data_IF_488474192525
#
_entry.id   IF_488474192525
#
_cell.length_a   1.000
_cell.length_b   1.000
_cell.length_c   1.000
_cell.angle_alpha   90.00
_cell.angle_beta   90.00
_cell.angle_gamma   90.00
#
_symmetry.space_group_name_H-M   'P 1'
#
loop_
_entity.id
_entity.type
_entity.pdbx_description
1 polymer ?
#
# COMPACT_ATOMS: atom_id res chain seq x y z
N UNK A 1 -20.44 22.52 5.73
CA UNK A 1 -19.73 21.09 4.75
C UNK A 1 -20.23 20.66 4.20
N UNK A 2 -19.82 21.03 2.98
CA UNK A 2 -20.61 20.87 1.49
C UNK A 2 -20.64 19.24 1.05
N UNK A 3 -21.86 19.04 0.88
CA UNK A 3 -21.63 17.88 0.28
C UNK A 3 -21.30 17.37 -0.85
N UNK A 4 -20.87 18.41 -1.59
CA UNK A 4 -19.80 18.33 -2.81
C UNK A 4 -18.51 17.52 -2.84
N UNK A 5 -18.03 17.87 -1.17
CA UNK A 5 -16.64 17.01 -0.97
C UNK A 5 -16.55 15.93 -0.74
N UNK A 6 -17.77 14.92 -0.92
CA UNK A 6 -18.03 13.67 -0.41
C UNK A 6 -18.16 12.87 -1.79
N UNK A 7 -19.13 13.42 -2.39
CA UNK A 7 -19.53 13.18 -3.97
C UNK A 7 -17.99 13.34 -4.74
N UNK A 8 -17.24 14.02 -4.73
CA UNK A 8 -16.21 14.03 -5.19
C UNK A 8 -14.66 13.25 -4.91
N UNK A 9 -15.24 12.38 -3.45
CA UNK A 9 -14.02 11.36 -2.99
C UNK A 9 -14.49 10.33 -3.94
N UNK A 10 -15.43 9.55 -4.10
CA UNK A 10 -15.75 8.54 -4.60
C UNK A 10 -15.36 8.05 -5.79
N UNK A 11 -15.35 8.77 -7.05
CA UNK A 11 -14.84 9.21 -8.64
C UNK A 11 -13.02 9.53 -8.36
N UNK A 12 -12.55 10.02 -7.76
CA UNK A 12 -11.20 9.51 -7.21
C UNK A 12 -10.97 8.30 -6.59
N UNK A 13 -11.60 7.57 -5.65
CA UNK A 13 -11.34 6.51 -5.36
C UNK A 13 -11.42 5.47 -6.20
N UNK A 14 -12.53 5.23 -7.30
CA UNK A 14 -13.17 4.69 -8.55
C UNK A 14 -11.76 4.71 -9.06
N UNK A 15 -11.54 5.73 -9.94
CA UNK A 15 -10.50 5.38 -11.08
C UNK A 15 -9.25 5.71 -10.57
N UNK A 16 -9.02 6.02 -9.21
CA UNK A 16 -7.43 5.51 -9.15
C UNK A 16 -6.78 4.29 -8.40
N UNK A 17 -8.06 3.85 -7.35
CA UNK A 17 -7.75 2.76 -6.57
C UNK A 17 -8.29 1.39 -7.09
N UNK A 18 -9.92 1.77 -7.49
CA UNK A 18 -10.34 0.62 -8.06
C UNK A 18 -10.53 0.17 -9.57
N UNK A 19 -10.42 0.75 -10.41
CA UNK A 19 -10.70 0.43 -12.08
C UNK A 19 -10.00 0.17 -12.38
N UNK A 20 -8.24 0.15 -11.83
CA UNK A 20 -6.48 -0.05 -12.99
C UNK A 20 -6.80 -1.19 -12.26
N UNK A 21 -6.40 -1.63 -11.09
CA UNK A 21 -7.09 -3.16 -10.53
C UNK A 21 -7.29 -4.37 -11.18
N UNK A 22 -9.34 -3.91 -11.15
CA UNK A 22 -10.09 -4.13 -11.98
C UNK A 22 -9.57 -4.74 -12.94
N UNK A 23 -9.24 -4.05 -14.18
CA UNK A 23 -9.52 -3.78 -15.32
C UNK A 23 -8.22 -4.85 -15.94
N UNK A 24 -7.13 -4.83 -14.40
CA UNK A 24 -6.18 -5.91 -15.07
C UNK A 24 -6.76 -7.52 -14.67
N UNK A 25 -7.25 -7.59 -13.54
CA UNK A 25 -8.01 -9.08 -12.93
C UNK A 25 -8.84 -9.14 -13.48
N UNK A 26 -9.87 -8.53 -14.61
CA UNK A 26 -10.49 -9.03 -15.55
C UNK A 26 -9.94 -9.40 -17.03
N UNK A 27 -8.61 -8.90 -16.95
CA UNK A 27 -8.48 -9.05 -18.26
C UNK A 27 -8.31 -8.35 -19.62
N UNK A 28 -8.94 -6.91 -18.91
CA UNK A 28 -8.86 -5.80 -20.15
C UNK A 28 -8.01 -5.42 -20.51
N UNK A 29 -6.99 -5.45 -19.50
CA UNK A 29 -5.94 -4.47 -19.57
C UNK A 29 -4.95 -5.61 -18.99
N UNK A 30 -3.53 -5.96 -20.15
CA UNK A 30 -2.78 -6.40 -19.88
C UNK A 30 -1.84 -6.87 -18.78
N UNK A 31 -1.07 -7.82 -17.89
CA UNK A 31 -0.51 -7.87 -16.52
C UNK A 31 0.41 -7.11 -16.64
N UNK A 32 1.41 -6.99 -17.56
CA UNK A 32 2.41 -5.94 -17.78
C UNK A 32 2.06 -4.48 -17.41
N UNK A 33 1.02 -4.04 -17.71
CA UNK A 33 0.70 -2.71 -17.05
C UNK A 33 0.36 -2.18 -15.38
N UNK A 34 0.38 -3.22 -14.84
CA UNK A 34 0.71 -2.98 -13.64
C UNK A 34 1.81 -1.71 -12.89
N UNK A 35 2.76 -1.74 -13.55
CA UNK A 35 3.95 -0.97 -13.27
C UNK A 35 3.41 0.73 -13.40
N UNK A 36 3.35 0.72 -15.13
CA UNK A 36 3.07 1.67 -15.49
C UNK A 36 1.33 2.64 -15.17
N UNK A 37 0.25 1.94 -14.69
CA UNK A 37 -0.65 2.09 -13.83
C UNK A 37 -0.45 2.58 -12.84
N UNK A 38 0.11 1.71 -11.64
CA UNK A 38 0.86 2.20 -9.97
C UNK A 38 1.63 3.71 -10.67
N UNK A 39 2.26 3.65 -11.35
CA UNK A 39 2.92 4.99 -11.27
C UNK A 39 1.80 6.15 -12.27
N UNK A 40 1.17 6.04 -13.16
CA UNK A 40 0.00 7.32 -13.39
C UNK A 40 -0.79 7.39 -11.91
N UNK A 41 -1.44 6.64 -11.19
CA UNK A 41 -1.96 6.49 -9.80
C UNK A 41 -1.36 7.38 -9.20
N UNK A 42 0.12 7.28 -9.07
CA UNK A 42 0.83 7.83 -8.36
C UNK A 42 1.32 9.66 -8.76
N UNK A 43 1.28 9.82 -10.03
CA UNK A 43 1.66 11.26 -10.19
C UNK A 43 0.19 11.30 -10.49
N UNK A 44 -0.84 11.36 -10.56
CA UNK A 44 -2.13 11.69 -10.58
C UNK A 44 -2.38 12.20 -9.21
N UNK A 45 -2.17 11.34 -8.07
CA UNK A 45 -2.59 11.29 -6.92
C UNK A 45 -1.52 12.65 -6.32
N UNK A 46 -0.58 12.88 -6.40
CA UNK A 46 0.50 13.90 -6.57
C UNK A 46 0.05 15.23 -6.78
N UNK A 47 0.03 15.33 -8.36
CA UNK A 47 -0.71 16.81 -8.84
C UNK A 47 -2.09 16.71 -8.14
N UNK A 48 -3.02 15.75 -7.97
CA UNK A 48 -3.91 15.90 -6.86
C UNK A 48 -3.64 16.10 -5.35
N UNK A 49 -3.30 16.33 -5.01
CA UNK A 49 -2.31 16.81 -3.45
C UNK A 49 -2.30 18.14 -3.48
N UNK A 50 -1.24 18.20 -4.68
CA UNK A 50 -0.78 19.93 -4.99
C UNK A 50 -2.21 20.54 -4.98
N UNK A 51 -2.84 20.17 -5.65
CA UNK A 51 -4.27 21.11 -5.84
C UNK A 51 -4.91 21.27 -5.29
N UNK A 52 -5.18 20.15 -3.90
CA UNK A 52 -6.11 20.16 -2.99
C UNK A 52 -5.48 21.03 -1.62
N UNK A 53 -4.03 21.35 -1.87
CA UNK A 53 -2.91 22.24 -1.19
C UNK A 53 -2.79 21.28 0.39
N UNK A 54 -2.88 20.01 0.27
CA UNK A 54 -2.55 19.49 1.63
C UNK A 54 -0.74 19.39 1.51
N UNK A 55 -0.92 19.66 3.09
CA UNK A 55 0.34 20.05 3.47
C UNK A 55 1.37 18.56 3.46
N UNK A 56 2.74 18.85 3.65
CA UNK A 56 3.73 17.94 3.51
C UNK A 56 3.36 16.71 5.07
N UNK A 57 2.70 16.99 6.17
CA UNK A 57 2.00 17.13 7.66
C UNK A 57 1.23 16.18 7.10
N UNK A 58 0.28 16.43 6.45
CA UNK A 58 -1.25 16.15 6.19
C UNK A 58 -0.37 14.59 5.32
N UNK A 59 0.07 14.55 4.41
CA UNK A 59 0.68 13.12 3.98
C UNK A 59 1.43 12.90 4.57
N UNK A 60 1.83 13.22 5.56
CA UNK A 60 2.51 12.45 6.88
C UNK A 60 4.52 12.70 6.12
N UNK A 61 4.74 13.04 5.47
CA UNK A 61 6.26 13.27 5.01
C UNK A 61 6.68 14.53 6.09
N UNK A 62 7.15 13.77 7.12
CA UNK A 62 7.82 14.62 8.41
C UNK A 62 8.67 13.98 8.51
N UNK A 63 9.64 14.54 9.57
CA UNK A 63 11.16 13.63 9.95
C UNK A 63 11.16 13.75 11.89
N UNK A 64 10.18 14.91 12.63
CA UNK A 64 9.83 14.86 14.07
C UNK A 64 9.61 13.13 14.68
N UNK A 65 8.44 12.71 14.22
CA UNK A 65 8.42 11.50 14.47
C UNK A 65 8.78 9.72 13.51
N UNK A 66 9.83 10.22 12.53
CA UNK A 66 10.63 9.28 11.87
C UNK A 66 11.47 8.03 12.42
N UNK A 67 12.27 8.52 13.93
CA UNK A 67 12.71 7.60 14.22
C UNK A 67 11.38 6.54 15.59
N UNK A 68 10.34 7.08 15.69
CA UNK A 68 9.46 6.51 16.26
C UNK A 68 8.73 5.37 15.36
N UNK A 69 8.39 5.61 14.35
CA UNK A 69 7.82 5.24 13.16
C UNK A 69 8.95 3.72 12.68
N UNK A 70 10.18 4.24 12.44
CA UNK A 70 11.02 3.18 12.26
C UNK A 70 11.20 2.18 13.56
N UNK A 71 11.48 2.27 14.50
CA UNK A 71 11.05 1.28 15.70
C UNK A 71 9.87 0.68 15.67
N UNK A 72 8.53 0.93 15.49
CA UNK A 72 7.44 0.12 15.62
C UNK A 72 7.62 -0.78 14.26
N UNK A 73 7.88 -0.21 13.24
CA UNK A 73 7.84 -0.86 12.23
C UNK A 73 8.88 -2.05 11.77
N UNK A 74 10.21 -2.12 12.78
CA UNK A 74 11.13 -2.85 12.70
C UNK A 74 10.72 -3.93 13.62
N UNK A 75 9.62 -4.50 14.72
CA UNK A 75 9.14 -4.78 15.47
C UNK A 75 8.03 -5.63 14.21
N UNK A 76 7.29 -4.89 13.28
CA UNK A 76 6.08 -5.49 13.00
C UNK A 76 7.08 -6.29 11.85
N UNK A 77 8.10 -5.82 11.24
CA UNK A 77 9.08 -6.73 9.81
C UNK A 77 9.48 -7.90 10.71
N UNK A 78 10.01 -8.29 11.53
CA UNK A 78 10.46 -9.09 12.37
C UNK A 78 9.26 -10.66 12.52
N UNK A 79 8.39 -10.05 12.74
CA UNK A 79 7.04 -10.63 12.95
C UNK A 79 6.65 -11.19 11.88
N UNK A 80 6.64 -10.61 10.78
CA UNK A 80 6.04 -10.68 9.33
C UNK A 80 7.17 -11.76 8.78
N UNK A 81 8.46 -11.44 8.90
CA UNK A 81 9.70 -12.07 8.26
C UNK A 81 9.51 -13.86 9.11
N UNK A 82 9.31 -13.75 10.74
CA UNK A 82 8.97 -14.90 11.49
C UNK A 82 7.92 -15.72 11.02
N UNK A 83 6.84 -14.82 10.48
CA UNK A 83 5.61 -15.55 10.16
C UNK A 83 5.52 -16.05 8.58
N UNK A 84 6.29 -15.38 7.67
CA UNK A 84 7.01 -16.02 5.90
C UNK A 84 7.74 -17.37 6.23
N UNK A 85 8.50 -17.15 7.14
CA UNK A 85 9.74 -18.28 7.67
C UNK A 85 9.01 -19.52 7.85
N UNK A 86 7.86 -19.26 9.21
CA UNK A 86 7.04 -20.27 9.36
C UNK A 86 6.01 -20.85 8.76
N UNK A 87 5.41 -19.72 7.70
CA UNK A 87 3.96 -20.65 6.34
C UNK A 87 5.27 -21.25 5.69
N UNK A 88 6.28 -21.05 4.91
CA UNK A 88 7.67 -21.64 4.48
C UNK A 88 7.69 -22.75 5.39
N UNK A 89 8.23 -22.79 6.07
CA UNK A 89 8.68 -23.87 6.79
C UNK A 89 7.25 -25.28 7.32
N UNK A 90 6.28 -24.72 7.06
CA UNK A 90 4.79 -25.63 7.14
C UNK A 90 4.41 -26.12 5.58
N UNK A 91 5.04 -25.57 4.50
CA UNK A 91 4.94 -25.86 3.39
C UNK A 91 3.68 -25.05 2.92
N UNK A 92 2.99 -24.39 3.58
CA UNK A 92 1.45 -23.32 3.09
C UNK A 92 1.96 -22.32 1.71
N UNK A 93 3.19 -21.76 1.85
CA UNK A 93 3.63 -20.99 0.74
C UNK A 93 4.40 -21.46 -0.25
N UNK A 94 3.71 -21.53 -1.43
CA UNK A 94 5.06 -21.98 -2.39
C UNK A 94 6.26 -21.91 -2.27
N UNK A 95 6.82 -21.25 -2.20
CA UNK A 95 8.44 -21.12 -1.87
C UNK A 95 9.38 -20.43 -2.48
N UNK A 96 10.91 -20.49 -2.42
CA UNK A 96 11.54 -19.22 -2.82
C UNK A 96 11.44 -18.93 -4.17
N UNK A 97 10.94 -17.72 -4.23
CA UNK A 97 11.33 -16.66 -5.77
C UNK A 97 12.09 -16.02 -5.73
N UNK A 98 13.01 -16.39 -6.84
CA UNK A 98 13.95 -15.64 -6.99
C UNK A 98 14.03 -14.29 -8.31
N UNK A 99 13.08 -13.15 -8.24
CA UNK A 99 13.31 -12.08 -9.55
C UNK A 99 14.79 -11.29 -9.58
N UNK A 100 14.51 -11.31 -10.98
CA UNK A 100 16.26 -10.23 -11.39
C UNK A 100 16.80 -9.39 -10.04
N UNK A 101 17.12 -9.95 -8.91
CA UNK A 101 17.51 -9.57 -7.54
C UNK A 101 17.89 -8.10 -7.94
N UNK A 102 19.03 -7.56 -8.55
CA UNK A 102 20.03 -6.66 -8.76
C UNK A 102 19.01 -5.35 -9.24
N UNK A 103 18.02 -5.43 -9.88
CA UNK A 103 17.15 -4.42 -10.29
C UNK A 103 15.99 -4.92 -9.61
N UNK A 104 15.18 -5.71 -9.21
CA UNK A 104 14.19 -5.99 -8.28
C UNK A 104 14.00 -5.08 -6.75
N UNK A 105 15.37 -5.40 -5.68
CA UNK A 105 15.55 -4.66 -4.60
C UNK A 105 15.16 -3.30 -4.95
N UNK A 106 16.43 -2.85 -5.30
CA UNK A 106 15.94 -1.17 -5.62
C UNK A 106 14.84 -0.58 -5.99
N UNK A 107 14.63 -1.03 -7.34
CA UNK A 107 13.17 -0.85 -7.57
C UNK A 107 12.18 -0.87 -6.67
N UNK A 108 11.78 -2.02 -5.83
CA UNK A 108 10.88 -2.32 -5.35
C UNK A 108 11.04 -1.30 -3.68
N UNK A 109 12.03 -1.17 -3.01
CA UNK A 109 12.86 0.07 -1.78
C UNK A 109 12.18 1.14 -2.08
N UNK A 110 12.76 1.35 -3.62
CA UNK A 110 12.98 2.92 -3.35
C UNK A 110 11.71 3.68 -4.36
N UNK A 111 11.01 2.62 -4.67
CA UNK A 111 9.79 3.45 -6.43
C UNK A 111 8.85 2.31 -6.09
N UNK A 112 8.64 0.94 -5.78
CA UNK A 112 7.16 0.80 -5.81
C UNK A 112 6.72 0.61 -4.39
N UNK A 113 7.30 0.57 -3.35
CA UNK A 113 7.00 0.68 -2.03
C UNK A 113 6.66 2.21 -1.67
N UNK A 114 7.32 2.97 -1.70
CA UNK A 114 7.17 4.52 -1.28
C UNK A 114 5.91 5.17 -2.12
N UNK A 115 5.54 4.24 -3.07
CA UNK A 115 4.55 5.07 -4.87
C UNK A 115 3.50 4.03 -3.99
N UNK A 116 3.40 3.05 -3.60
CA UNK A 116 2.33 2.29 -2.69
C UNK A 116 1.58 3.08 -1.90
N UNK A 117 2.71 3.24 -0.69
CA UNK A 117 2.15 4.07 1.04
C UNK A 117 2.08 5.14 0.67
N UNK A 118 2.56 6.10 -0.74
CA UNK A 118 1.82 7.22 -0.72
C UNK A 118 0.35 7.46 -1.11
N UNK A 119 -0.07 6.26 -1.86
CA UNK A 119 -1.20 6.04 -2.24
C UNK A 119 -2.47 6.00 -0.78
N UNK A 120 -2.01 4.78 -0.40
CA UNK A 120 -3.12 4.19 0.81
C UNK A 120 -2.61 4.62 1.86
N UNK A 121 -1.42 5.13 2.20
CA UNK A 121 -1.62 6.28 3.62
C UNK A 121 -1.67 7.61 3.41
N UNK A 122 -0.57 8.23 2.48
CA UNK A 122 -0.78 9.63 2.68
C UNK A 122 -2.04 10.25 1.99
N UNK A 123 -2.25 9.92 0.60
CA UNK A 123 -2.90 10.80 -0.10
C UNK A 123 -4.55 10.20 0.38
N UNK A 124 -4.84 8.77 0.25
CA UNK A 124 -6.01 8.25 0.79
C UNK A 124 -6.69 8.74 2.77
N UNK A 125 -5.77 9.01 3.22
CA UNK A 125 -5.74 9.31 4.11
C UNK A 125 -6.43 11.09 4.40
N UNK A 126 -5.61 11.83 3.81
CA UNK A 126 -5.70 13.05 3.42
C UNK A 126 -7.00 13.53 3.31
N UNK A 127 -7.51 12.44 2.50
CA UNK A 127 -8.28 12.77 1.35
C UNK A 127 -9.66 12.67 2.11
N UNK A 128 -9.93 11.33 2.66
CA UNK A 128 -11.19 11.00 3.74
C UNK A 128 -11.42 11.92 4.68
N UNK A 129 -10.12 12.42 5.15
CA UNK A 129 -10.13 13.74 6.52
C UNK A 129 -10.46 14.25 5.42
N UNK A 130 -10.29 14.95 4.76
CA UNK A 130 -11.55 16.41 3.73
C UNK A 130 -12.40 16.19 3.51
N UNK A 131 -12.55 14.75 3.01
CA UNK A 131 -14.01 14.45 3.03
C UNK A 131 -15.19 14.28 4.07
N UNK A 132 -14.34 14.51 5.03
CA UNK A 132 -15.36 14.39 6.07
C UNK A 132 -15.46 13.16 7.38
N UNK A 133 -14.48 12.03 6.78
CA UNK A 133 -14.36 11.33 7.64
C UNK A 133 -13.29 11.08 8.44
N UNK A 134 -14.46 11.07 9.58
CA UNK A 134 -13.46 11.16 11.07
C UNK A 134 -13.44 10.43 11.74
N UNK A 135 -13.92 9.13 11.85
CA UNK A 135 -13.97 7.46 12.40
C UNK A 135 -12.38 7.05 11.71
N UNK A 136 -11.53 7.55 12.92
CA UNK A 136 -10.00 6.13 12.72
C UNK A 136 -10.70 4.70 12.19
N UNK A 137 -11.24 4.67 12.52
CA UNK A 137 -11.73 2.79 12.06
C UNK A 137 -12.49 2.75 11.03
N UNK A 138 -12.85 3.47 10.49
CA UNK A 138 -13.21 3.64 9.00
C UNK A 138 -12.33 4.04 7.95
N UNK A 139 -10.97 4.75 8.89
CA UNK A 139 -9.49 5.34 7.30
C UNK A 139 -8.65 4.19 7.36
N UNK A 140 -8.43 3.67 8.56
CA UNK A 140 -8.01 2.27 8.83
C UNK A 140 -8.70 1.18 7.90
N UNK A 141 -9.48 0.43 8.40
CA UNK A 141 -10.12 -0.47 7.44
C UNK A 141 -10.16 0.10 6.07
N UNK A 142 -10.67 0.95 5.50
CA UNK A 142 -10.45 1.54 4.04
C UNK A 142 -9.63 1.54 3.49
N UNK A 143 -8.13 2.37 3.93
CA UNK A 143 -6.99 1.86 3.47
C UNK A 143 -6.45 0.63 3.56
N UNK A 144 -6.80 -0.13 4.63
CA UNK A 144 -6.09 -1.69 4.44
C UNK A 144 -7.42 -2.37 3.33
N UNK A 145 -8.22 -1.98 3.09
CA UNK A 145 -8.59 -2.92 2.19
C UNK A 145 -8.67 -2.42 0.35
N UNK A 146 -8.51 -1.22 0.30
CA UNK A 146 -7.66 -0.61 -0.83
C UNK A 146 -6.75 -0.64 -1.13
N UNK A 147 -5.65 -1.35 -0.13
CA UNK A 147 -4.42 -1.90 0.05
C UNK A 147 -4.29 -3.20 -0.39
N UNK A 148 -5.17 -3.89 0.28
CA UNK A 148 -5.25 -5.32 -0.03
C UNK A 148 -5.75 -5.67 -1.67
N UNK A 149 -7.14 -4.99 -2.08
CA UNK A 149 -7.70 -5.00 -3.10
C UNK A 149 -6.93 -5.00 -4.38
N UNK A 150 -5.83 -3.77 -4.40
CA UNK A 150 -5.10 -3.43 -5.68
C UNK A 150 -4.53 -4.80 -5.94
N UNK A 151 -4.24 -6.17 -5.20
CA UNK A 151 -3.39 -7.31 -5.35
C UNK A 151 -4.35 -8.56 -5.53
N UNK A 152 -5.84 -8.39 -6.01
CA UNK A 152 -6.48 -9.07 -6.49
C UNK A 152 -6.25 -9.62 -8.53
N UNK A 153 -5.14 -8.43 -8.90
CA UNK A 153 -4.34 -9.09 -10.10
C UNK A 153 -3.86 -9.75 -10.02
N UNK A 154 -3.73 -10.42 -8.94
CA UNK A 154 -2.79 -11.81 -8.91
C UNK A 154 -3.69 -13.15 -9.09
N UNK A 155 -4.59 -13.17 -8.58
CA UNK A 155 -5.66 -13.69 -8.64
C UNK A 155 -5.52 -14.96 -7.44
N UNK A 156 -4.80 -14.53 -6.52
CA UNK A 156 -4.94 -15.74 -5.19
C UNK A 156 -5.24 -14.45 -3.98
N UNK A 157 -6.28 -15.77 -3.24
CA UNK A 157 -6.85 -15.39 -2.41
C UNK A 157 -5.83 -15.24 -0.82
N UNK A 158 -5.04 -15.60 -1.06
CA UNK A 158 -3.64 -15.88 0.19
C UNK A 158 -2.83 -14.80 0.06
N UNK A 159 -2.66 -14.28 -0.94
CA UNK A 159 -2.14 -12.92 -0.89
C UNK A 159 -2.98 -11.79 -0.62
N UNK A 160 -4.09 -11.36 -1.26
CA UNK A 160 -5.66 -11.26 -0.41
C UNK A 160 -5.37 -10.88 0.92
N UNK A 161 -5.55 -12.07 1.73
CA UNK A 161 -5.79 -12.16 3.06
C UNK A 161 -4.47 -11.56 3.60
N UNK A 162 -3.15 -11.91 3.10
CA UNK A 162 -1.64 -11.60 3.94
C UNK A 162 -1.73 -9.99 3.72
N UNK A 163 -1.89 -9.19 2.49
CA UNK A 163 -1.66 -7.65 2.01
C UNK A 163 -2.89 -7.03 2.99
N UNK A 164 -4.04 -7.68 3.15
CA UNK A 164 -5.31 -7.49 4.53
C UNK A 164 -4.36 -7.37 5.23
N UNK A 165 -3.80 -8.37 6.19
CA UNK A 165 -3.43 -8.06 7.47
C UNK A 165 -2.71 -7.38 7.67
N UNK A 166 -1.20 -6.94 7.07
CA UNK A 166 -0.26 -6.12 7.04
C UNK A 166 -0.88 -5.00 6.99
N UNK A 167 -1.75 -4.58 6.10
CA UNK A 167 -1.94 -3.20 4.95
C UNK A 167 -2.98 -2.81 6.39
N UNK A 168 -3.28 -3.20 7.21
CA UNK A 168 -3.96 -3.28 8.52
C UNK A 168 -3.12 -2.58 9.34
N UNK A 169 -2.21 -3.36 10.21
CA UNK A 169 -1.37 -3.11 10.96
C UNK A 169 -0.12 -1.58 10.55
N UNK A 170 0.10 -1.92 9.30
CA UNK A 170 0.59 0.02 8.55
C UNK A 170 -0.38 0.77 8.27
N UNK A 171 -1.27 0.43 8.30
CA UNK A 171 -2.82 1.82 8.34
C UNK A 171 -3.19 1.86 10.14
N UNK A 172 -2.91 1.57 10.79
CA UNK A 172 -3.08 1.62 12.19
C UNK A 172 -1.66 2.43 12.51
N UNK A 173 -0.62 2.04 12.55
CA UNK A 173 0.79 2.37 12.64
C UNK A 173 1.13 4.16 12.30
N UNK A 174 0.12 4.15 10.80
CA UNK A 174 0.05 5.44 9.89
C UNK A 174 -0.22 6.26 10.65
N UNK A 175 -1.86 5.76 11.20
CA UNK A 175 -2.97 6.28 11.74
C UNK A 175 -2.65 7.39 12.86
N UNK A 176 -1.71 6.28 14.38
CA UNK A 176 -1.36 6.81 15.22
C UNK A 176 0.02 7.76 14.85
N UNK A 177 0.91 7.61 13.72
CA UNK A 177 2.54 7.76 13.52
C UNK A 177 2.34 8.02 12.28
N UNK A 178 1.79 9.02 11.80
CA UNK A 178 1.71 9.44 10.67
C UNK A 178 3.40 9.79 9.54
N UNK A 179 3.67 8.51 9.44
CA UNK A 179 5.00 9.22 8.82
C UNK A 179 5.28 8.12 7.27
N UNK A 180 5.51 8.81 6.25
CA UNK A 180 5.34 7.73 5.03
C UNK A 180 6.70 7.22 4.56
N UNK A 181 8.23 8.06 5.29
CA UNK A 181 9.12 6.98 5.10
C UNK A 181 9.38 5.97 6.10
N UNK A 182 8.70 5.98 7.19
CA UNK A 182 9.04 5.17 8.34
C UNK A 182 8.23 3.57 7.73
N UNK A 183 7.14 3.67 7.14
CA UNK A 183 6.09 2.65 6.40
C UNK A 183 6.68 2.44 4.84
N UNK A 184 7.02 2.86 4.26
CA UNK A 184 7.79 2.61 2.86
C UNK A 184 8.56 1.91 2.88
N UNK A 185 10.07 2.00 4.16
CA UNK A 185 10.91 1.35 4.15
C UNK A 185 10.82 -0.01 4.48
N UNK A 186 9.92 -0.61 5.54
CA UNK A 186 9.63 -1.85 6.07
C UNK A 186 8.15 -2.58 5.32
N UNK A 187 7.41 -1.70 4.26
CA UNK A 187 6.80 -2.36 3.44
C UNK A 187 7.87 -2.54 2.40
N UNK A 188 8.94 -2.31 1.97
CA UNK A 188 9.66 -2.50 0.75
C UNK A 188 10.28 -3.75 1.65
N UNK A 189 10.90 -4.11 2.45
CA UNK A 189 11.24 -5.25 3.29
C UNK A 189 10.57 -6.20 3.18
N UNK A 190 9.33 -5.89 4.05
CA UNK A 190 7.98 -7.14 4.12
C UNK A 190 8.35 -7.70 3.04
N UNK A 191 7.37 -6.31 1.63
CA UNK A 191 7.37 -6.89 0.43
C UNK A 191 8.18 -7.83 -0.39
N UNK A 192 9.44 -7.50 0.18
CA UNK A 192 10.67 -8.43 -0.98
C UNK A 192 10.99 -10.10 0.06
N UNK A 193 10.90 -10.37 1.39
CA UNK A 193 9.99 -11.56 1.73
C UNK A 193 9.09 -12.06 1.56
N UNK A 194 7.96 -10.93 1.07
CA UNK A 194 7.02 -12.12 0.62
C UNK A 194 7.12 -12.54 -1.27
N UNK A 195 7.62 -11.62 -1.84
CA UNK A 195 7.63 -12.19 -3.17
C UNK A 195 8.64 -13.25 -3.19
N UNK A 196 9.92 -13.13 -1.71
CA UNK A 196 10.81 -13.85 -2.12
C UNK A 196 10.23 -15.26 -1.34
N UNK A 197 9.25 -15.13 -0.49
CA UNK A 197 8.67 -16.31 -0.33
C UNK A 197 7.10 -17.16 -0.97
N UNK A 198 7.15 -16.25 -2.73
CA UNK A 198 6.28 -17.03 -3.21
C UNK A 198 5.17 -16.24 -3.14
N UNK A 199 4.62 -14.98 -2.50
CA UNK A 199 3.56 -14.52 -2.68
C UNK A 199 3.34 -13.64 -3.66
N UNK A 200 2.00 -13.16 -4.04
CA UNK A 200 1.93 -11.94 -5.20
C UNK A 200 2.71 -12.70 -6.44
N UNK A 201 2.19 -13.72 -6.96
CA UNK A 201 2.53 -14.26 -8.28
C UNK A 201 1.15 -14.58 -9.03
N UNK A 202 1.21 -13.87 -10.18
CA UNK A 202 0.15 -14.25 -11.20
C UNK A 202 0.64 -15.70 -11.60
N UNK A 203 -0.18 -16.71 -10.96
CA UNK A 203 -0.67 -18.48 -11.59
C UNK A 203 -0.99 -18.31 -13.18
#
# INVERSE_FOLDING_TARGET
>A
MEKFSFLRFLPVLLLLFFLPASLIASGFVPFTFRLPLLLLSFCVTVVYSIYRGFTLGELGIRVDNLGLSLRVNIVLTLLFSALFALLFYLKLIPGPFYPAMTVFFPFYLLLSSPMQEFLFRSFLFAEMRAAGVRNGWALVLFSALSFSFIHIIYGDWLTLALTFCIGLLWALIYYYIPNLVGVSVFHGVVGIFGVLAGVARNL
#
